data_IF_765219472608
#
_entry.id   IF_765219472608
#
_cell.length_a   1.000
_cell.length_b   1.000
_cell.length_c   1.000
_cell.angle_alpha   90.00
_cell.angle_beta   90.00
_cell.angle_gamma   90.00
#
_symmetry.space_group_name_H-M   'P 1'
#
loop_
_entity.id
_entity.type
_entity.pdbx_description
1 polymer ?
#
# COMPACT_ATOMS: atom_id res chain seq x y z
N UNK A 1 4.90 -7.48 -0.27
CA UNK A 1 4.37 -8.73 -0.23
C UNK A 1 3.09 -9.15 -0.78
N UNK A 2 3.60 -10.40 -1.70
CA UNK A 2 2.37 -10.85 -2.29
C UNK A 2 2.19 -12.70 -2.11
N UNK A 3 2.65 -12.47 -0.46
CA UNK A 3 2.78 -14.16 -0.12
C UNK A 3 1.31 -14.14 0.57
N UNK A 4 0.87 -15.65 1.29
CA UNK A 4 -0.26 -15.70 2.12
C UNK A 4 0.24 -15.01 3.39
N UNK A 5 1.26 -14.54 4.13
CA UNK A 5 1.27 -13.92 5.22
C UNK A 5 0.34 -12.51 5.04
N UNK A 6 0.68 -11.82 3.99
CA UNK A 6 0.47 -10.59 3.66
C UNK A 6 -0.62 -9.56 4.49
N UNK A 7 -0.09 -8.70 5.70
CA UNK A 7 -1.57 -8.02 6.01
C UNK A 7 -2.03 -7.00 5.57
N UNK A 8 -3.03 -6.11 5.71
CA UNK A 8 -3.67 -5.19 5.08
C UNK A 8 -2.99 -3.90 5.81
N UNK A 9 -2.24 -3.22 5.84
CA UNK A 9 -1.98 -1.83 6.14
C UNK A 9 -0.33 -2.29 6.98
N UNK A 10 0.32 -3.27 6.93
CA UNK A 10 1.54 -3.27 6.79
C UNK A 10 2.55 -2.32 6.13
N UNK A 11 3.18 -2.05 7.21
CA UNK A 11 4.49 -0.40 6.97
C UNK A 11 5.49 -1.37 6.00
N UNK A 12 6.11 -0.84 5.21
CA UNK A 12 7.20 -1.08 4.07
C UNK A 12 8.33 -0.79 4.92
N UNK A 13 8.94 -1.29 5.96
CA UNK A 13 10.07 -0.45 6.66
C UNK A 13 11.59 -0.69 5.51
N UNK A 14 12.61 0.46 5.93
CA UNK A 14 13.59 0.27 5.58
C UNK A 14 14.43 1.39 6.67
N UNK A 15 15.68 0.56 6.98
CA UNK A 15 16.59 1.40 7.63
C UNK A 15 16.87 3.15 7.10
N UNK A 16 17.06 3.73 8.32
CA UNK A 16 17.34 5.27 7.85
C UNK A 16 17.91 5.69 8.27
N UNK A 17 19.06 7.01 8.21
CA UNK A 17 19.37 7.93 9.06
C UNK A 17 18.89 9.34 8.69
N UNK A 18 17.89 9.57 8.63
CA UNK A 18 17.22 10.68 9.03
C UNK A 18 17.12 11.39 10.38
N UNK A 19 18.17 11.71 10.58
CA UNK A 19 18.87 12.51 11.99
C UNK A 19 17.30 13.33 12.45
N UNK A 20 17.17 14.35 11.55
CA UNK A 20 15.79 15.07 11.81
C UNK A 20 14.36 14.33 11.83
N UNK A 21 14.12 13.47 11.13
CA UNK A 21 12.72 12.70 11.45
C UNK A 21 12.32 12.44 12.70
N UNK A 22 11.00 12.87 13.26
CA UNK A 22 10.81 12.63 14.43
C UNK A 22 10.15 11.03 15.06
N UNK A 23 10.31 9.92 15.63
CA UNK A 23 9.65 8.94 15.60
C UNK A 23 8.03 9.03 16.18
N UNK A 24 7.28 8.68 14.90
CA UNK A 24 5.97 8.72 14.70
C UNK A 24 4.82 8.45 16.23
N UNK A 25 4.99 7.28 16.85
CA UNK A 25 4.77 7.26 18.30
C UNK A 25 5.04 8.63 19.29
N UNK A 26 5.47 9.41 18.70
CA UNK A 26 5.94 10.61 19.66
C UNK A 26 6.52 10.53 20.84
N UNK A 27 6.77 11.44 21.56
CA UNK A 27 8.06 11.82 23.24
C UNK A 27 7.16 10.74 23.81
N UNK A 28 5.77 10.91 24.54
CA UNK A 28 5.42 10.16 25.34
C UNK A 28 5.12 8.49 25.42
N UNK A 29 5.04 7.73 24.41
CA UNK A 29 5.41 6.31 23.78
C UNK A 29 6.61 6.35 23.18
N UNK A 30 7.23 7.26 23.01
CA UNK A 30 8.94 6.75 22.37
C UNK A 30 9.79 5.79 23.19
N UNK A 31 10.36 4.90 23.29
CA UNK A 31 11.13 4.02 23.67
C UNK A 31 12.78 4.66 23.33
N UNK A 32 12.81 5.33 22.34
CA UNK A 32 14.04 5.72 21.68
C UNK A 32 15.35 4.28 21.30
N UNK A 33 14.50 3.83 21.47
CA UNK A 33 15.32 1.77 21.22
C UNK A 33 15.56 1.56 19.85
N UNK A 34 16.67 1.18 19.46
CA UNK A 34 16.99 0.68 18.43
C UNK A 34 17.29 2.06 16.85
N UNK A 35 17.75 1.22 16.45
CA UNK A 35 18.12 2.23 14.65
C UNK A 35 16.31 2.42 14.24
N UNK A 36 16.79 3.59 13.39
CA UNK A 36 15.26 4.43 12.66
C UNK A 36 15.00 3.91 11.62
N UNK A 37 13.75 3.18 11.86
CA UNK A 37 13.11 2.92 10.24
C UNK A 37 12.24 3.93 9.66
N UNK A 38 12.18 3.80 8.45
CA UNK A 38 11.23 4.90 7.58
C UNK A 38 10.66 3.35 6.63
N UNK A 39 8.77 4.16 6.83
CA UNK A 39 7.81 3.39 5.91
C UNK A 39 7.98 3.72 4.25
N UNK A 40 8.63 3.23 3.30
CA UNK A 40 8.43 3.55 1.81
C UNK A 40 7.41 3.93 1.38
N UNK A 41 6.35 3.32 1.93
CA UNK A 41 4.76 3.91 1.33
C UNK A 41 3.80 4.86 2.13
N UNK A 42 4.27 5.15 3.32
CA UNK A 42 3.44 6.06 4.08
C UNK A 42 4.48 7.41 4.37
N UNK A 43 5.52 6.99 4.45
CA UNK A 43 7.16 7.84 4.99
C UNK A 43 6.59 8.56 6.24
N UNK A 44 5.94 7.94 7.27
CA UNK A 44 6.55 7.70 8.66
C UNK A 44 7.95 7.25 8.84
N UNK A 45 8.30 7.62 10.27
CA UNK A 45 9.57 6.91 10.61
C UNK A 45 9.62 6.70 12.72
N UNK A 46 10.27 5.55 12.81
CA UNK A 46 9.87 4.98 13.91
C UNK A 46 11.20 4.19 14.23
N UNK A 47 11.32 3.78 15.41
CA UNK A 47 12.72 3.24 16.20
C UNK A 47 11.71 2.05 15.80
N UNK A 48 13.00 1.44 15.63
CA UNK A 48 13.17 -0.44 15.45
C UNK A 48 12.11 -0.78 16.88
N UNK A 49 12.44 -0.52 17.79
CA UNK A 49 11.41 -0.68 19.45
C UNK A 49 10.60 -0.09 20.03
N UNK A 50 10.00 0.94 18.62
CA UNK A 50 8.74 1.77 18.83
C UNK A 50 7.87 0.98 17.67
N UNK A 51 8.24 0.22 16.86
CA UNK A 51 7.20 -0.35 15.83
C UNK A 51 5.61 -1.25 16.67
N UNK A 52 6.21 -2.14 17.56
CA UNK A 52 5.35 -2.71 18.52
C UNK A 52 4.54 -1.91 19.26
N UNK A 53 4.53 -0.58 19.71
CA UNK A 53 3.65 0.23 20.00
C UNK A 53 3.30 1.05 19.62
N UNK A 54 3.48 1.48 17.97
CA UNK A 54 3.04 1.90 16.89
C UNK A 54 1.37 1.15 16.61
N UNK A 55 1.99 -0.49 16.27
CA UNK A 55 0.95 -1.52 16.11
C UNK A 55 -0.16 -1.39 17.04
N UNK A 56 0.43 -1.68 18.42
CA UNK A 56 -0.77 -2.27 19.57
C UNK A 56 -1.22 -1.05 20.15
N UNK A 57 -0.77 -0.26 20.38
CA UNK A 57 -1.01 0.62 21.28
C UNK A 57 -1.44 2.09 20.85
N UNK A 58 -0.64 3.03 19.76
CA UNK A 58 -1.34 3.57 18.86
C UNK A 58 -2.33 3.44 16.99
N UNK A 59 -2.23 1.94 17.07
CA UNK A 59 -3.14 1.71 16.30
C UNK A 59 -2.89 1.79 14.70
N UNK A 60 -1.72 2.58 14.43
CA UNK A 60 -2.12 3.31 13.28
C UNK A 60 -0.94 2.20 12.13
N UNK A 61 -1.81 1.67 11.26
CA UNK A 61 -1.61 0.85 9.98
C UNK A 61 -1.07 1.92 8.91
N UNK A 62 -0.80 1.34 8.09
CA UNK A 62 -0.28 1.78 6.65
C UNK A 62 -1.40 2.00 5.42
N UNK A 63 -1.34 2.56 4.10
CA UNK A 63 -2.23 2.98 3.62
C UNK A 63 -2.73 1.05 3.09
N UNK A 64 -3.89 0.96 2.82
CA UNK A 64 -4.23 -0.64 2.44
C UNK A 64 -3.71 -0.59 0.81
N UNK A 65 -3.02 -1.74 0.98
CA UNK A 65 -2.54 -2.07 -0.76
C UNK A 65 -3.29 -3.14 -1.79
N UNK A 66 -4.21 -3.45 -0.92
CA UNK A 66 -5.61 -4.56 -1.76
C UNK A 66 -6.62 -5.04 -0.55
N UNK A 67 -7.67 -5.87 -1.02
CA UNK A 67 -8.79 -6.06 0.05
C UNK A 67 -8.45 -7.69 0.33
N UNK A 68 -9.13 -7.73 1.42
CA UNK A 68 -9.41 -9.02 1.86
C UNK A 68 -10.74 -9.56 1.34
N UNK A 69 -11.28 -9.23 0.78
CA UNK A 69 -12.79 -9.92 0.53
C UNK A 69 -12.71 -11.04 -0.09
N UNK A 70 -13.76 -11.69 -0.16
CA UNK A 70 -13.85 -12.83 -1.23
C UNK A 70 -14.37 -12.68 -2.44
N UNK A 71 -13.58 -13.43 -3.45
CA UNK A 71 -13.92 -13.21 -5.04
C UNK A 71 -15.05 -12.66 -5.68
N UNK A 72 -16.11 -13.22 -4.90
CA UNK A 72 -18.00 -12.52 -5.48
C UNK A 72 -18.10 -11.30 -5.22
N UNK A 73 -17.49 -10.81 -3.91
CA UNK A 73 -17.84 -9.06 -3.27
C UNK A 73 -17.11 -8.23 -4.39
N UNK A 74 -15.95 -8.47 -5.11
CA UNK A 74 -14.98 -7.46 -5.72
C UNK A 74 -15.74 -6.26 -6.27
N UNK A 75 -16.52 -6.84 -6.72
CA UNK A 75 -17.63 -5.57 -7.59
C UNK A 75 -18.01 -4.08 -6.48
N UNK A 76 -18.54 -4.87 -5.19
CA UNK A 76 -18.99 -3.91 -4.23
C UNK A 76 -18.24 -3.01 -3.70
N UNK A 77 -17.43 -2.91 -3.51
CA UNK A 77 -16.66 -2.21 -2.41
C UNK A 77 -15.51 -1.19 -3.10
N UNK A 78 -16.09 -0.60 -4.47
CA UNK A 78 -14.87 -0.14 -5.25
C UNK A 78 -14.03 1.55 -4.41
N UNK A 79 -14.86 1.85 -3.47
CA UNK A 79 -14.08 3.14 -3.17
C UNK A 79 -12.61 2.80 -2.45
N UNK A 80 -11.90 4.09 -2.01
CA UNK A 80 -10.71 4.06 -1.51
C UNK A 80 -10.83 5.37 -0.43
N UNK A 81 -10.68 5.30 0.39
CA UNK A 81 -10.32 6.44 1.62
C UNK A 81 -9.08 6.83 1.17
N UNK A 82 -9.06 7.96 2.33
CA UNK A 82 -7.98 8.95 2.28
C UNK A 82 -6.83 8.04 3.74
N UNK A 83 -5.92 7.63 3.34
CA UNK A 83 -5.07 7.30 4.32
C UNK A 83 -4.20 8.86 4.84
N UNK A 84 -4.62 9.46 6.28
CA UNK A 84 -3.97 10.65 6.44
C UNK A 84 -2.96 10.12 7.29
N UNK A 85 -2.02 11.24 7.34
CA UNK A 85 -0.76 10.63 8.46
C UNK A 85 -0.21 12.56 8.66
N UNK A 86 0.04 12.62 9.82
CA UNK A 86 0.30 13.74 10.76
C UNK A 86 1.91 13.96 9.96
N UNK A 87 2.11 15.56 10.06
CA UNK A 87 3.55 15.61 9.45
C UNK A 87 3.54 17.11 10.64
N UNK A 88 4.95 16.61 10.94
CA UNK A 88 5.60 18.04 11.50
C UNK A 88 6.68 18.58 10.92
N UNK A 89 6.73 18.25 9.48
CA UNK A 89 7.25 18.64 8.22
C UNK A 89 6.53 18.46 6.82
N UNK A 90 5.87 19.81 6.21
CA UNK A 90 5.54 19.42 4.98
C UNK A 90 5.37 20.16 4.12
N UNK A 91 5.94 20.25 2.97
CA UNK A 91 6.41 21.00 1.21
C UNK A 91 4.74 21.17 0.96
N UNK A 92 5.04 22.35 0.15
CA UNK A 92 3.89 22.47 -0.50
C UNK A 92 2.52 23.59 -0.14
N UNK A 93 1.46 23.67 -0.29
CA UNK A 93 0.51 24.70 0.17
C UNK A 93 -0.52 23.53 0.82
N UNK A 94 -1.23 24.06 1.34
CA UNK A 94 -2.76 23.51 1.99
C UNK A 94 -3.60 23.49 1.27
N UNK A 95 -4.39 22.41 1.10
CA UNK A 95 -5.62 22.51 -0.10
C UNK A 95 -6.64 23.55 0.15
N UNK A 96 -6.64 23.94 1.42
CA UNK A 96 -8.75 23.97 1.65
C UNK A 96 -7.79 25.55 2.35
N UNK A 97 -6.96 26.70 2.34
CA UNK A 97 -6.39 27.93 2.91
C UNK A 97 -5.37 28.54 1.41
N UNK A 98 -5.11 27.54 0.77
CA UNK A 98 -3.76 27.55 -0.49
C UNK A 98 -2.43 28.45 0.39
N UNK A 99 -2.75 28.63 1.50
CA UNK A 99 -0.83 29.03 2.15
C UNK A 99 -0.29 27.47 2.27
N UNK A 100 1.07 28.34 2.40
CA UNK A 100 2.34 27.36 2.44
C UNK A 100 2.45 27.00 4.00
N UNK A 101 2.64 25.62 4.13
CA UNK A 101 3.22 24.92 5.57
C UNK A 101 4.37 26.02 6.17
N UNK A 102 4.39 26.68 6.84
CA UNK A 102 5.32 27.62 7.70
C UNK A 102 5.95 26.59 8.39
N UNK A 103 7.40 26.91 7.14
CA UNK A 103 8.52 25.83 7.88
C UNK A 103 8.88 27.36 8.49
N UNK A 104 8.84 26.85 9.93
CA UNK A 104 9.13 27.55 11.31
C UNK A 104 10.89 27.09 11.15
N UNK A 105 11.65 27.87 10.83
CA UNK A 105 13.27 27.70 11.20
C UNK A 105 13.45 27.20 12.65
N UNK A 106 12.55 27.04 13.26
CA UNK A 106 13.14 26.18 14.60
C UNK A 106 13.49 24.53 14.37
N UNK A 107 14.62 24.34 13.92
CA UNK A 107 15.24 22.64 14.05
C UNK A 107 14.64 21.83 15.20
N UNK A 108 13.91 22.68 16.01
CA UNK A 108 13.19 21.64 17.36
C UNK A 108 11.94 21.21 17.19
N UNK A 109 10.91 22.02 15.54
CA UNK A 109 9.72 21.74 16.50
C UNK A 109 8.84 21.10 15.98
N UNK A 110 8.43 20.27 17.73
CA UNK A 110 7.96 18.90 17.65
C UNK A 110 6.77 18.95 17.20
N UNK A 111 5.92 20.32 16.73
CA UNK A 111 4.53 19.81 16.58
C UNK A 111 3.75 19.48 14.84
N UNK A 112 2.80 18.94 15.48
CA UNK A 112 2.13 18.62 13.83
C UNK A 112 1.62 19.62 12.96
N UNK A 113 2.09 20.08 12.10
CA UNK A 113 2.14 21.08 11.08
C UNK A 113 1.06 21.03 10.34
N UNK A 114 0.92 19.47 9.83
CA UNK A 114 -0.25 19.39 8.47
C UNK A 114 -0.74 17.36 8.74
N UNK A 115 -1.99 17.72 8.23
CA UNK A 115 -2.42 16.17 7.78
C UNK A 115 -2.25 16.06 6.75
N UNK A 116 -1.67 15.46 5.93
CA UNK A 116 -1.20 14.87 4.49
C UNK A 116 -2.02 13.09 3.88
N UNK A 117 -2.46 13.48 2.99
CA UNK A 117 -2.81 12.11 2.60
C UNK A 117 -1.88 11.19 1.51
N UNK A 118 -1.29 9.98 2.20
CA UNK A 118 -0.54 9.14 1.73
C UNK A 118 -1.16 8.37 0.15
N UNK A 119 -2.08 8.57 -0.32
CA UNK A 119 -2.25 8.25 -1.66
C UNK A 119 -2.14 9.16 -2.41
N UNK A 120 -3.15 10.37 -2.77
CA UNK A 120 -3.26 11.31 -3.47
C UNK A 120 -2.64 12.86 -3.25
N UNK A 121 -1.60 12.32 -2.08
CA UNK A 121 -0.53 13.58 -1.45
C UNK A 121 -1.17 14.87 -1.25
N UNK A 122 -2.83 15.31 -1.11
CA UNK A 122 -2.93 16.11 -0.55
C UNK A 122 -2.73 16.47 0.84
N UNK A 123 -2.73 18.16 1.20
CA UNK A 123 -1.86 18.43 2.34
C UNK A 123 -3.57 19.42 3.18
N UNK A 124 -3.30 19.55 4.46
CA UNK A 124 -4.18 20.54 5.01
C UNK A 124 -3.53 20.88 6.20
N UNK A 125 -3.13 21.79 6.58
CA UNK A 125 -2.93 22.57 7.54
C UNK A 125 -3.48 21.87 9.06
N UNK A 126 -3.02 21.22 10.14
CA UNK A 126 -3.70 20.75 11.44
C UNK A 126 -4.21 22.10 12.22
N UNK A 127 -4.81 22.37 11.60
CA UNK A 127 -5.66 23.40 12.44
C UNK A 127 -7.45 23.07 11.34
N UNK A 128 -8.60 22.99 12.92
CA UNK A 128 -9.99 22.92 12.25
C UNK A 128 -10.65 23.59 10.85
N UNK A 129 -9.75 24.63 10.67
CA UNK A 129 -10.50 25.45 9.80
C UNK A 129 -9.81 25.07 8.49
N UNK A 130 -8.49 24.26 8.60
CA UNK A 130 -8.21 23.27 6.95
C UNK A 130 -8.75 22.17 7.23
N UNK A 131 -8.84 21.56 8.23
CA UNK A 131 -8.84 20.09 8.26
C UNK A 131 -9.79 19.62 9.39
N UNK A 132 -10.76 19.38 9.14
CA UNK A 132 -11.81 18.96 9.98
C UNK A 132 -12.77 17.40 9.29
N UNK A 133 -13.73 17.02 10.70
CA UNK A 133 -13.80 15.39 10.40
C UNK A 133 -14.52 15.22 9.11
N UNK A 134 -15.26 15.73 8.43
CA UNK A 134 -15.92 15.67 7.06
C UNK A 134 -14.75 15.16 6.28
N UNK A 135 -13.63 15.56 5.99
CA UNK A 135 -12.19 15.48 5.45
C UNK A 135 -11.86 13.50 5.89
N UNK A 136 -12.15 13.25 7.05
CA UNK A 136 -11.55 11.42 7.39
C UNK A 136 -13.11 10.78 6.43
N UNK A 137 -14.44 11.76 6.55
CA UNK A 137 -15.06 10.73 5.33
C UNK A 137 -14.81 10.65 4.13
N UNK A 138 -14.49 11.58 3.46
CA UNK A 138 -14.30 11.88 2.03
C UNK A 138 -13.47 10.55 1.18
N UNK A 139 -13.97 10.04 -0.34
CA UNK A 139 -13.32 8.94 -0.72
C UNK A 139 -12.21 9.94 -1.61
N UNK A 140 -10.36 9.10 -1.39
CA UNK A 140 -9.54 9.13 -2.25
C UNK A 140 -9.30 9.21 -3.82
N UNK A 141 -9.37 10.43 -4.42
CA UNK A 141 -8.92 9.94 -5.89
C UNK A 141 -7.91 9.32 -6.66
N UNK A 142 -6.60 9.35 -5.22
CA UNK A 142 -5.57 8.92 -5.58
C UNK A 142 -4.81 10.22 -5.99
N UNK A 143 -5.25 11.16 -6.75
CA UNK A 143 -4.66 12.58 -6.92
C UNK A 143 -3.97 12.38 -8.26
N UNK A 144 -2.59 13.23 -8.39
CA UNK A 144 -1.96 13.30 -9.92
C UNK A 144 -1.86 12.34 -10.67
N UNK A 145 -1.61 11.02 -9.80
CA UNK A 145 -1.28 10.04 -10.47
C UNK A 145 -2.02 8.89 -10.46
N UNK A 146 -3.16 9.02 -10.74
CA UNK A 146 -4.21 8.32 -10.54
C UNK A 146 -3.70 7.30 -11.75
N UNK A 147 -3.95 7.76 -12.80
CA UNK A 147 -4.36 6.75 -13.92
C UNK A 147 -2.88 5.88 -14.03
N UNK A 148 -1.70 6.05 -13.36
CA UNK A 148 -0.89 4.98 -13.16
C UNK A 148 -0.83 3.97 -12.10
N UNK A 149 -1.91 4.41 -11.33
CA UNK A 149 -1.69 3.66 -10.16
C UNK A 149 -2.88 2.27 -10.18
N UNK A 150 -2.01 1.13 -10.06
CA UNK A 150 -3.69 0.13 -9.46
C UNK A 150 -3.72 0.26 -8.57
N UNK A 151 -5.27 0.33 -7.92
CA UNK A 151 -6.00 1.00 -6.96
C UNK A 151 -6.04 -0.43 -6.32
N UNK A 152 -6.02 -0.54 -4.60
CA UNK A 152 -6.28 -1.23 -3.74
C UNK A 152 -7.58 -1.99 -3.86
N UNK A 153 -8.93 -1.50 -4.89
CA UNK A 153 -9.59 -1.92 -5.01
C UNK A 153 -9.41 -3.19 -5.92
N UNK A 154 -8.26 -3.11 -6.66
CA UNK A 154 -8.00 -3.99 -8.20
C UNK A 154 -7.72 -5.07 -7.59
N UNK A 155 -7.07 -5.33 -6.21
CA UNK A 155 -6.06 -6.45 -5.91
C UNK A 155 -6.80 -6.98 -4.55
N UNK A 156 -7.33 -8.28 -4.92
CA UNK A 156 -7.87 -9.38 -4.53
C UNK A 156 -7.01 -10.19 -3.65
N UNK A 157 -6.80 -10.59 -2.47
CA UNK A 157 -6.00 -11.79 -1.89
C UNK A 157 -7.39 -12.63 -1.64
N UNK A 158 -7.12 -13.73 -1.71
CA UNK A 158 -7.76 -14.90 -2.00
C UNK A 158 -7.50 -15.89 -0.58
N UNK A 159 -8.65 -16.03 -0.50
CA UNK A 159 -8.09 -17.20 1.12
C UNK A 159 -7.96 -18.21 0.96
N UNK A 160 -7.25 -18.72 1.66
CA UNK A 160 -6.43 -19.81 1.87
C UNK A 160 -7.50 -21.35 1.84
N UNK A 161 -7.24 -22.17 1.06
CA UNK A 161 -8.09 -22.78 0.29
C UNK A 161 -8.39 -23.55 1.63
N UNK A 162 -9.14 -24.36 2.09
CA UNK A 162 -9.77 -25.30 2.78
C UNK A 162 -10.77 -24.27 4.28
N UNK A 163 -10.94 -22.67 3.74
CA UNK A 163 -11.35 -21.99 4.68
C UNK A 163 -12.97 -21.54 4.07
N UNK A 164 -13.42 -22.27 2.76
CA UNK A 164 -14.77 -22.23 2.53
C UNK A 164 -15.12 -23.74 3.43
N UNK A 165 -15.72 -23.36 4.69
CA UNK A 165 -17.05 -23.95 4.99
C UNK A 165 -18.08 -23.77 3.93
N UNK A 166 -18.15 -24.29 2.98
CA UNK A 166 -19.64 -24.21 2.31
C UNK A 166 -20.47 -24.90 3.09
N UNK A 167 -21.25 -24.19 3.84
CA UNK A 167 -22.33 -24.61 5.00
C UNK A 167 -23.20 -25.18 3.56
N UNK A 168 -23.24 -25.70 2.26
CA UNK A 168 -24.64 -25.48 1.17
C UNK A 168 -23.90 -26.55 0.66
N UNK A 169 -23.35 -27.76 0.61
CA UNK A 169 -23.57 -29.26 -0.11
C UNK A 169 -23.78 -30.34 1.11
N UNK A 170 -25.03 -30.44 1.80
CA UNK A 170 -25.89 -31.73 1.71
C UNK A 170 -26.85 -31.58 0.30
N UNK A 171 -26.16 -32.70 -0.73
CA UNK A 171 -27.16 -33.67 -1.54
C UNK A 171 -26.30 -34.81 -1.67
N UNK A 172 -26.93 -35.61 -1.36
CA UNK A 172 -26.29 -37.39 -1.69
C UNK A 172 -25.00 -37.37 -2.50
N UNK A 173 -24.44 -38.52 -2.35
CA UNK A 173 -23.68 -39.14 -3.16
C UNK A 173 -24.21 -40.35 -4.04
N UNK A 174 -24.31 -39.98 -5.49
CA UNK A 174 -24.62 -40.35 -6.35
C UNK A 174 -22.61 -40.86 -7.03
N UNK A 175 -22.67 -42.40 -7.63
CA UNK A 175 -21.45 -42.97 -8.36
C UNK A 175 -22.74 -43.49 -9.17
N UNK A 176 -22.48 -44.34 -10.16
CA UNK A 176 -21.02 -44.21 -10.67
C UNK A 176 -20.69 -43.94 -12.75
N UNK A 177 -19.38 -43.85 -13.23
CA UNK A 177 -18.58 -44.53 -14.05
C UNK A 177 -18.82 -43.53 -15.36
N UNK A 178 -17.59 -43.38 -15.91
CA UNK A 178 -16.83 -43.46 -17.17
C UNK A 178 -16.18 -42.39 -17.70
N UNK A 179 -15.13 -42.87 -18.28
CA UNK A 179 -13.67 -42.62 -18.54
C UNK A 179 -13.51 -41.43 -19.41
N UNK A 180 -12.96 -40.70 -19.35
CA UNK A 180 -12.52 -39.73 -20.03
C UNK A 180 -10.86 -38.95 -19.98
N UNK A 181 -10.01 -39.35 -20.19
CA UNK A 181 -8.61 -38.70 -20.24
C UNK A 181 -8.06 -37.94 -19.51
N UNK A 182 -6.59 -38.43 -18.85
CA UNK A 182 -6.04 -37.64 -18.04
C UNK A 182 -5.19 -36.96 -19.06
N UNK A 183 -5.94 -34.99 -19.42
CA UNK A 183 -5.09 -34.13 -19.75
C UNK A 183 -4.28 -34.13 -18.27
N UNK A 184 -2.93 -34.17 -18.59
CA UNK A 184 -2.08 -33.02 -17.28
C UNK A 184 -2.28 -32.17 -16.92
N UNK A 185 -3.03 -32.03 -15.90
CA UNK A 185 -3.27 -30.69 -15.91
C UNK A 185 -2.00 -30.19 -14.71
N UNK A 186 -1.43 -29.50 -15.72
CA UNK A 186 0.11 -28.69 -14.38
C UNK A 186 -0.37 -27.82 -13.29
N UNK A 187 -0.25 -28.80 -12.10
CA UNK A 187 -0.97 -28.04 -10.53
C UNK A 187 -0.05 -26.15 -11.20
N UNK A 188 -1.09 -25.96 -10.96
CA UNK A 188 -1.32 -24.59 -11.55
C UNK A 188 -0.97 -23.93 -9.65
N UNK A 189 0.07 -23.97 -8.84
CA UNK A 189 0.49 -23.01 -7.83
C UNK A 189 -1.07 -22.56 -7.32
N UNK A 190 -1.67 -22.43 -5.72
CA UNK A 190 -2.44 -21.92 -5.82
C UNK A 190 -2.36 -20.40 -5.42
N UNK A 191 -3.13 -19.74 -6.19
CA UNK A 191 -2.66 -17.98 -6.73
C UNK A 191 -3.05 -17.49 -5.19
N UNK A 192 -2.38 -16.80 -4.48
CA UNK A 192 -2.43 -15.77 -3.54
C UNK A 192 -3.48 -15.24 -3.97
N UNK A 193 -2.88 -14.17 -4.73
CA UNK A 193 -3.66 -12.70 -5.26
C UNK A 193 -4.05 -12.54 -6.77
N UNK A 194 -5.37 -12.18 -6.98
CA UNK A 194 -5.57 -12.11 -8.15
C UNK A 194 -6.13 -10.28 -8.42
N UNK A 195 -5.71 -9.60 -9.56
CA UNK A 195 -5.97 -7.92 -10.15
C UNK A 195 -7.41 -8.77 -10.73
N UNK A 196 -8.14 -7.71 -10.60
CA UNK A 196 -9.25 -7.44 -11.09
C UNK A 196 -9.56 -6.15 -11.53
N UNK A 197 -9.12 -5.84 -12.50
CA UNK A 197 -9.67 -4.31 -13.33
C UNK A 197 -10.68 -3.71 -13.32
N UNK A 198 -11.29 -3.29 -12.97
CA UNK A 198 -12.47 -1.95 -13.46
C UNK A 198 -12.29 -1.47 -14.70
N UNK A 199 -13.19 -1.78 -15.67
CA UNK A 199 -12.69 -1.30 -16.82
C UNK A 199 -13.09 0.54 -17.00
N UNK A 200 -11.94 0.93 -16.94
CA UNK A 200 -12.03 2.60 -17.21
C UNK A 200 -11.05 2.74 -18.03
N UNK A 201 -12.03 3.93 -19.60
CA UNK A 201 -11.05 4.05 -20.61
C UNK A 201 -9.55 4.45 -20.52
N UNK A 202 -9.84 5.49 -19.39
CA UNK A 202 -8.58 6.25 -19.53
C UNK A 202 -7.21 5.86 -18.25
N UNK A 203 -7.18 4.87 -17.88
CA UNK A 203 -6.41 4.22 -16.96
C UNK A 203 -5.25 3.48 -17.88
N UNK A 204 -4.22 3.87 -17.42
CA UNK A 204 -2.79 3.18 -18.46
C UNK A 204 -1.81 2.74 -16.85
N UNK A 205 -2.22 1.79 -16.16
CA UNK A 205 -1.16 1.62 -14.93
C UNK A 205 0.14 0.99 -15.44
N UNK A 206 1.06 1.49 -14.67
CA UNK A 206 2.76 1.09 -14.44
C UNK A 206 3.12 0.34 -13.27
N UNK A 207 3.49 -0.95 -13.87
CA UNK A 207 4.44 -1.84 -13.19
C UNK A 207 6.04 -1.45 -13.30
N UNK A 208 6.41 -1.21 -11.91
CA UNK A 208 7.69 -0.76 -12.08
C UNK A 208 8.82 -2.05 -11.55
N UNK A 209 9.78 -2.43 -12.83
CA UNK A 209 10.80 -2.81 -11.78
C UNK A 209 11.82 -2.32 -11.71
N UNK A 210 12.47 -2.69 -10.36
CA UNK A 210 14.04 -1.89 -10.03
C UNK A 210 15.06 -3.35 -9.58
N UNK A 211 16.34 -3.17 -9.85
CA UNK A 211 17.20 -3.60 -9.43
C UNK A 211 18.18 -2.54 -8.26
N UNK A 212 18.11 -2.52 -7.30
CA UNK A 212 18.68 -1.96 -6.06
C UNK A 212 19.96 -1.75 -6.23
N UNK A 213 20.49 -2.89 -6.42
CA UNK A 213 21.73 -3.23 -6.60
C UNK A 213 22.61 -2.60 -7.80
N UNK A 214 21.93 -1.97 -8.71
CA UNK A 214 22.24 -1.68 -10.01
C UNK A 214 22.79 -0.15 -9.92
N UNK A 215 24.10 0.53 -10.83
CA UNK A 215 24.44 2.01 -11.12
C UNK A 215 25.03 2.52 -9.47
N UNK A 216 25.21 3.57 -9.34
CA UNK A 216 25.22 4.58 -8.01
C UNK A 216 24.86 4.40 -6.92
N UNK A 217 24.30 3.24 -6.49
CA UNK A 217 23.46 2.84 -5.04
C UNK A 217 22.47 3.51 -5.35
N UNK A 218 21.51 3.98 -6.37
CA UNK A 218 20.15 4.86 -6.07
C UNK A 218 18.90 3.93 -6.32
N UNK A 219 19.24 2.67 -6.57
CA UNK A 219 17.98 1.68 -6.98
C UNK A 219 17.29 1.50 -5.85
N UNK A 220 17.86 1.50 -4.01
CA UNK A 220 17.01 1.74 -3.25
C UNK A 220 15.82 3.02 -2.86
N UNK A 221 16.84 3.97 -2.93
CA UNK A 221 15.83 5.33 -3.57
C UNK A 221 14.92 5.24 -4.11
N UNK A 222 14.96 4.92 -5.15
CA UNK A 222 14.19 4.78 -6.26
C UNK A 222 13.06 4.09 -6.47
N UNK A 223 13.03 2.27 -5.50
CA UNK A 223 12.37 1.87 -5.14
C UNK A 223 11.80 2.35 -4.34
N UNK A 224 12.01 3.15 -3.08
CA UNK A 224 11.43 3.50 -2.08
C UNK A 224 10.26 4.95 -2.49
N UNK A 225 10.85 5.34 -3.16
CA UNK A 225 10.09 7.06 -4.31
C UNK A 225 8.71 6.18 -4.67
N UNK A 226 8.91 5.59 -5.95
CA UNK A 226 7.70 4.54 -6.16
C UNK A 226 6.82 4.18 -5.51
N UNK A 227 7.40 3.66 -4.40
CA UNK A 227 6.46 2.63 -3.25
C UNK A 227 5.92 4.05 -2.94
N UNK A 228 6.52 5.02 -2.37
CA UNK A 228 5.48 6.37 -2.23
C UNK A 228 4.96 6.54 -3.03
N UNK A 229 4.78 6.86 -4.93
CA UNK A 229 4.14 7.29 -5.43
C UNK A 229 3.01 7.01 -6.03
N UNK A 230 3.31 5.26 -5.96
CA UNK A 230 2.35 4.20 -6.81
C UNK A 230 2.22 3.10 -5.47
N UNK A 231 0.95 2.67 -5.58
CA UNK A 231 0.83 1.21 -5.03
C UNK A 231 2.25 0.12 -4.53
N UNK A 232 2.60 0.04 -3.76
CA UNK A 232 3.36 -0.52 -3.28
C UNK A 232 3.91 -1.88 -4.26
N UNK A 233 2.41 -2.49 -4.50
CA UNK A 233 2.28 -3.78 -4.94
C UNK A 233 2.77 -3.65 -6.75
N UNK A 234 2.88 -2.20 -7.04
CA UNK A 234 3.11 -2.15 -8.45
C UNK A 234 4.66 -2.02 -8.36
N UNK A 235 5.28 -2.22 -7.48
CA UNK A 235 6.89 -2.14 -7.39
C UNK A 235 8.12 -2.93 -7.32
N UNK A 236 8.59 -4.14 -8.21
CA UNK A 236 9.07 -4.52 -7.74
C UNK A 236 10.35 -4.45 -7.63
N UNK A 237 11.53 -5.46 -6.82
CA UNK A 237 12.56 -5.68 -6.47
C UNK A 237 13.13 -7.23 -7.12
N UNK A 238 14.01 -6.30 -8.63
CA UNK A 238 14.15 -7.41 -9.43
C UNK A 238 15.62 -8.73 -8.96
N UNK A 239 16.07 -8.51 -6.97
CA UNK A 239 16.69 -9.71 -6.87
C UNK A 239 16.16 -10.29 -6.23
N UNK A 240 14.45 -10.14 -6.03
CA UNK A 240 13.48 -10.78 -5.16
C UNK A 240 12.50 -11.89 -6.47
N UNK A 241 13.59 -12.80 -7.51
CA UNK A 241 13.18 -13.74 -8.34
C UNK A 241 12.84 -12.92 -9.78
N UNK A 242 13.51 -11.67 -9.73
CA UNK A 242 13.46 -11.11 -10.96
C UNK A 242 11.79 -10.83 -11.77
N UNK A 243 11.86 -10.34 -13.19
CA UNK A 243 10.66 -9.99 -13.42
C UNK A 243 9.15 -10.83 -13.30
N UNK A 244 9.10 -12.12 -13.32
CA UNK A 244 8.19 -13.14 -13.97
C UNK A 244 7.08 -12.97 -13.02
N UNK A 245 7.16 -13.11 -11.41
CA UNK A 245 6.14 -13.07 -10.95
C UNK A 245 4.98 -11.88 -10.85
N UNK A 246 5.88 -10.35 -11.63
CA UNK A 246 5.11 -9.59 -11.81
C UNK A 246 4.55 -9.41 -12.83
N UNK A 247 4.91 -9.65 -13.93
CA UNK A 247 4.26 -9.92 -15.18
C UNK A 247 3.46 -11.03 -15.00
N UNK A 248 3.54 -11.72 -14.32
CA UNK A 248 2.43 -12.53 -14.36
C UNK A 248 0.66 -12.86 -13.67
N UNK A 249 1.34 -11.74 -12.77
CA UNK A 249 0.15 -11.03 -11.83
C UNK A 249 -0.97 -9.94 -12.42
N UNK A 250 -0.33 -9.29 -13.18
CA UNK A 250 -0.56 -7.75 -13.71
C UNK A 250 -0.95 -8.58 -15.71
N UNK A 251 -0.89 -9.84 -15.99
CA UNK A 251 -1.10 -9.82 -17.51
C UNK A 251 -2.42 -9.37 -17.68
N UNK A 252 -3.04 -9.45 -17.35
CA UNK A 252 -4.69 -8.85 -17.90
C UNK A 252 -5.32 -7.63 -16.99
N UNK A 253 -4.07 -6.80 -17.05
CA UNK A 253 -4.68 -5.12 -16.28
C UNK A 253 -4.16 -4.65 -18.37
N UNK A 254 -5.46 -4.07 -18.36
CA UNK A 254 -5.44 -3.26 -19.29
C UNK A 254 -4.64 -2.20 -19.42
N UNK A 255 -3.91 -2.08 -20.80
CA UNK A 255 -3.04 -0.76 -21.07
C UNK A 255 -1.80 -0.58 -19.96
N UNK A 256 -1.24 -1.74 -19.74
CA UNK A 256 -0.38 -1.53 -18.97
C UNK A 256 1.11 -1.79 -19.42
N UNK A 257 1.92 -0.62 -18.99
CA UNK A 257 3.05 -0.10 -18.92
C UNK A 257 3.64 -1.01 -18.17
N UNK A 258 5.44 -1.00 -18.73
CA UNK A 258 6.16 -1.56 -17.95
C UNK A 258 7.72 -0.46 -17.82
N UNK A 259 7.98 -0.18 -16.56
CA UNK A 259 8.81 0.41 -16.56
C UNK A 259 10.13 -0.50 -15.59
N UNK A 260 11.08 -0.43 -16.49
CA UNK A 260 12.34 -1.40 -15.77
C UNK A 260 13.97 -0.82 -15.80
#
# INVERSE_FOLDING_TARGET
DWSEGAVNGDHLWSPTNASGDFCYVGEGDCTKHGGRMKCSACKIVAHSGCIGVLMDRVKFTCKPTFRDVGVRQYREQTCIHHHWVHRRSQKGKCKQCGKSFQSKLSFSSKEIVALSCSWCKTAYHNKESCFNLQKIGEECNLGHHVNIIVPPSWIVKLPRRGSFKSSLRKSPKKKPSSKKRSKEKVEKDPKTFVIKPIPTANVRPVIVFINPKSGGNQGTKLLQKFQWLLNPRQVFDLTQGGPKMGLELFRKVPNLRVLA
#
